data_IF_330214448919
#
_entry.id   IF_330214448919
#
_cell.length_a   1.000
_cell.length_b   1.000
_cell.length_c   1.000
_cell.angle_alpha   90.00
_cell.angle_beta   90.00
_cell.angle_gamma   90.00
#
_symmetry.space_group_name_H-M   'P 1'
#
loop_
_entity.id
_entity.type
_entity.pdbx_description
1 polymer ?
#
# COMPACT_ATOMS: atom_id res chain seq x y z
N UNK A 1 32.88 1.15 -8.02
CA UNK A 1 32.58 1.41 -6.44
C UNK A 1 32.02 3.24 -7.12
N UNK A 2 32.80 3.77 -7.82
CA UNK A 2 32.55 5.13 -8.29
C UNK A 2 31.22 5.55 -8.68
N UNK A 3 30.79 4.45 -10.13
CA UNK A 3 29.09 4.11 -10.54
C UNK A 3 28.37 4.37 -9.38
N UNK A 4 28.58 3.78 -8.57
CA UNK A 4 27.47 3.51 -7.36
C UNK A 4 27.17 4.53 -6.81
N UNK A 5 28.16 5.63 -6.37
CA UNK A 5 28.68 6.49 -5.75
C UNK A 5 28.19 7.92 -6.39
N UNK A 6 27.98 7.70 -7.89
CA UNK A 6 27.09 8.66 -8.50
C UNK A 6 25.46 8.59 -8.53
N UNK A 7 25.73 7.30 -8.64
CA UNK A 7 23.93 6.79 -8.77
C UNK A 7 23.39 7.56 -7.34
N UNK A 8 24.00 7.32 -6.05
CA UNK A 8 23.18 7.62 -4.85
C UNK A 8 23.11 9.22 -5.07
N UNK A 9 24.07 9.43 -5.56
CA UNK A 9 24.52 11.31 -5.88
C UNK A 9 22.87 12.11 -6.39
N UNK A 10 22.94 11.08 -7.66
CA UNK A 10 22.22 11.09 -8.27
C UNK A 10 20.77 10.93 -7.28
N UNK A 11 20.10 10.53 -7.52
CA UNK A 11 18.98 9.55 -6.40
C UNK A 11 18.70 10.60 -5.08
N UNK A 12 19.78 11.51 -4.65
CA UNK A 12 19.87 12.39 -3.74
C UNK A 12 19.45 13.44 -3.88
N UNK A 13 20.07 14.42 -5.60
CA UNK A 13 19.53 15.51 -5.84
C UNK A 13 18.03 15.34 -6.28
N UNK A 14 17.44 14.16 -6.65
CA UNK A 14 16.63 14.15 -7.37
C UNK A 14 15.19 14.15 -5.99
N UNK A 15 15.09 13.48 -4.64
CA UNK A 15 14.95 13.37 -3.96
C UNK A 15 14.52 14.98 -3.35
N UNK A 16 15.51 15.42 -3.34
CA UNK A 16 15.91 16.88 -2.91
C UNK A 16 14.68 18.01 -3.77
N UNK A 17 15.04 17.60 -4.92
CA UNK A 17 14.29 18.03 -5.99
C UNK A 17 12.77 18.03 -5.53
N UNK A 18 12.44 16.30 -5.74
CA UNK A 18 10.87 16.22 -5.53
C UNK A 18 10.68 17.11 -4.36
N UNK A 19 11.21 17.05 -2.91
CA UNK A 19 11.27 17.33 -2.18
C UNK A 19 11.05 18.65 -1.67
N UNK A 20 11.84 19.52 -2.48
CA UNK A 20 11.56 21.23 -2.50
C UNK A 20 9.96 21.39 -3.34
N UNK A 21 10.01 20.58 -4.50
CA UNK A 21 8.80 20.47 -5.47
C UNK A 21 7.04 20.56 -4.48
N UNK A 22 7.39 19.68 -3.51
CA UNK A 22 5.68 19.13 -3.12
C UNK A 22 5.63 18.93 -1.30
N UNK A 23 6.98 18.88 -1.16
CA UNK A 23 6.82 19.36 0.50
C UNK A 23 6.95 20.81 1.14
N UNK A 24 7.98 21.27 0.17
CA UNK A 24 8.60 22.69 0.47
C UNK A 24 7.59 24.15 1.01
N UNK A 25 6.33 24.13 0.57
CA UNK A 25 4.95 24.83 0.91
C UNK A 25 4.35 24.32 2.54
N UNK A 26 4.92 22.87 2.97
CA UNK A 26 3.94 22.22 4.44
C UNK A 26 5.11 22.72 5.26
N UNK A 27 6.63 22.98 5.14
CA UNK A 27 7.56 23.00 6.02
C UNK A 27 7.20 23.43 7.38
N UNK A 28 6.85 24.76 7.61
CA UNK A 28 6.73 25.45 8.67
C UNK A 28 5.46 24.74 9.50
N UNK A 29 5.13 23.71 9.32
CA UNK A 29 4.15 22.50 10.14
C UNK A 29 4.37 21.32 10.39
N UNK A 30 5.43 20.67 8.96
CA UNK A 30 5.86 19.43 9.15
C UNK A 30 7.21 19.43 9.26
N UNK A 31 7.92 20.09 9.46
CA UNK A 31 9.67 20.20 9.86
C UNK A 31 9.82 19.74 10.95
N UNK A 32 9.16 19.95 12.14
CA UNK A 32 9.01 19.74 13.25
C UNK A 32 8.74 18.49 14.07
N UNK A 33 7.59 17.70 12.95
CA UNK A 33 7.19 16.30 13.25
C UNK A 33 8.30 15.19 13.16
N UNK A 34 7.89 14.10 13.85
CA UNK A 34 8.97 12.87 14.21
C UNK A 34 8.33 12.29 12.34
N UNK A 35 7.03 12.07 12.40
CA UNK A 35 6.85 11.62 11.17
C UNK A 35 7.38 11.75 9.88
N UNK A 36 7.40 13.01 10.12
CA UNK A 36 8.47 14.01 8.51
C UNK A 36 10.17 13.17 8.53
N UNK A 37 10.35 13.46 9.43
CA UNK A 37 12.00 13.00 9.99
C UNK A 37 12.13 11.45 9.32
N UNK A 38 11.23 10.92 10.32
CA UNK A 38 10.80 9.32 9.94
C UNK A 38 10.71 8.86 8.49
N UNK A 39 9.82 9.37 7.82
CA UNK A 39 9.52 9.32 6.44
C UNK A 39 10.91 9.82 5.69
N UNK A 40 11.50 10.67 5.62
CA UNK A 40 12.72 11.36 4.78
C UNK A 40 14.05 10.69 4.74
N UNK A 41 14.31 9.93 6.18
CA UNK A 41 15.50 9.32 7.04
C UNK A 41 15.55 7.71 5.80
N UNK A 42 14.18 7.35 6.17
CA UNK A 42 13.96 5.91 5.21
C UNK A 42 13.82 6.00 3.14
N UNK A 43 13.55 7.30 2.88
CA UNK A 43 13.30 7.89 1.53
C UNK A 43 15.20 7.91 1.09
N UNK A 44 15.53 8.40 1.69
CA UNK A 44 17.50 8.57 1.59
C UNK A 44 17.88 6.97 1.82
N UNK A 45 17.44 6.07 2.52
CA UNK A 45 17.65 4.55 2.23
C UNK A 45 16.95 3.94 0.86
N UNK A 46 16.23 4.64 0.66
CA UNK A 46 15.58 4.12 -0.50
C UNK A 46 14.58 3.04 -0.45
N UNK A 47 14.27 3.03 0.91
CA UNK A 47 12.91 2.40 1.51
C UNK A 47 11.65 3.15 2.49
N UNK A 48 11.03 2.77 2.37
CA UNK A 48 9.27 3.15 3.18
C UNK A 48 8.56 2.27 3.58
N UNK A 49 7.30 3.17 4.09
CA UNK A 49 6.39 2.20 4.49
C UNK A 49 5.00 3.23 4.29
N UNK A 50 3.85 2.85 4.00
CA UNK A 50 2.66 3.36 3.50
C UNK A 50 1.46 2.70 4.17
N UNK A 51 0.59 3.47 4.84
CA UNK A 51 -0.33 3.42 5.42
C UNK A 51 -1.35 4.34 5.73
N UNK A 52 -2.47 3.75 6.35
CA UNK A 52 -3.73 5.15 6.23
C UNK A 52 -3.07 6.03 7.16
N UNK A 53 -2.64 5.37 8.49
CA UNK A 53 -2.32 6.77 9.92
C UNK A 53 -1.48 7.47 9.28
N UNK A 54 -0.49 7.30 8.01
CA UNK A 54 0.28 8.52 7.83
C UNK A 54 -0.56 9.80 7.75
N UNK A 55 0.38 11.25 7.61
CA UNK A 55 -0.02 12.08 7.16
C UNK A 55 -0.43 12.32 5.97
N UNK A 56 -1.64 12.58 4.98
CA UNK A 56 -1.66 12.67 3.83
C UNK A 56 -0.67 13.07 2.67
N UNK A 57 -0.47 14.14 2.92
CA UNK A 57 1.42 14.81 2.10
C UNK A 57 2.15 14.18 2.07
N UNK A 58 2.46 13.14 3.48
CA UNK A 58 3.53 12.38 3.25
C UNK A 58 3.30 11.11 2.46
N UNK A 59 2.29 10.65 2.84
CA UNK A 59 1.72 9.30 2.04
C UNK A 59 1.69 9.52 -0.04
N UNK A 60 1.06 10.52 0.27
CA UNK A 60 1.75 10.96 -1.37
C UNK A 60 2.95 10.92 -2.00
N UNK A 61 3.85 11.82 -1.21
CA UNK A 61 4.89 12.02 -1.76
C UNK A 61 5.72 10.34 -2.00
N UNK A 62 5.27 9.54 -0.65
CA UNK A 62 5.92 8.19 -1.09
C UNK A 62 5.80 7.59 -2.39
N UNK A 63 4.46 7.94 -2.37
CA UNK A 63 3.85 7.49 -3.49
C UNK A 63 4.24 7.89 -5.23
N UNK A 64 4.69 9.62 -5.14
CA UNK A 64 5.56 10.00 -6.17
C UNK A 64 6.95 9.50 -6.06
N UNK A 65 7.37 9.52 -4.96
CA UNK A 65 9.06 8.45 -5.14
C UNK A 65 9.15 7.44 -5.78
N UNK A 66 8.14 6.73 -5.34
CA UNK A 66 8.15 5.35 -5.75
C UNK A 66 7.80 5.11 -7.19
N UNK A 67 7.18 6.46 -7.93
CA UNK A 67 7.01 6.37 -9.21
C UNK A 67 8.14 6.55 -9.95
N UNK A 68 8.65 7.67 -9.46
CA UNK A 68 9.73 8.20 -9.87
C UNK A 68 11.20 7.19 -9.61
N UNK A 69 10.89 6.22 -9.06
CA UNK A 69 12.52 4.56 -8.83
C UNK A 69 13.30 5.23 -7.75
N UNK A 70 12.92 6.25 -7.08
CA UNK A 70 13.27 7.30 -5.93
C UNK A 70 13.81 6.09 -4.70
N UNK A 71 12.19 5.65 -4.60
CA UNK A 71 12.16 3.93 -3.48
C UNK A 71 12.14 2.81 -4.24
N UNK A 72 12.53 1.73 -3.85
CA UNK A 72 12.86 0.64 -4.36
C UNK A 72 11.99 -0.81 -3.23
N UNK A 73 12.09 0.02 -1.97
CA UNK A 73 10.92 -1.20 -1.34
C UNK A 73 10.07 0.14 -0.37
N UNK A 74 8.59 -0.51 -0.54
CA UNK A 74 7.86 0.03 0.15
C UNK A 74 6.84 -1.31 1.22
N UNK A 75 6.82 -1.13 2.51
CA UNK A 75 6.06 -1.76 3.30
C UNK A 75 4.47 -1.03 3.19
N UNK A 76 3.94 -1.93 3.23
CA UNK A 76 2.75 -1.29 3.05
C UNK A 76 1.25 -1.91 3.39
N UNK A 77 -0.03 -1.33 4.14
CA UNK A 77 -0.78 -2.26 4.41
C UNK A 77 -1.49 -2.44 3.39
N UNK A 78 -2.98 -3.35 3.60
CA UNK A 78 -4.01 -3.74 2.41
C UNK A 78 -4.44 -2.82 1.43
N UNK A 79 -4.57 -1.68 2.03
CA UNK A 79 -5.55 -0.25 1.59
C UNK A 79 -5.29 0.40 0.13
N UNK A 80 -2.98 0.22 0.79
CA UNK A 80 -2.24 0.31 -0.72
C UNK A 80 -3.01 -0.30 -2.19
N UNK A 81 -3.29 -1.43 -2.35
CA UNK A 81 -4.04 -1.97 -3.03
C UNK A 81 -5.20 -1.76 -4.36
N UNK A 82 -6.07 -0.32 -2.74
CA UNK A 82 -7.64 0.19 -3.29
C UNK A 82 -6.88 1.49 -3.95
N UNK A 83 -7.14 1.67 -4.89
CA UNK A 83 -6.73 3.12 -5.51
C UNK A 83 -5.44 4.20 -6.14
N UNK A 84 -4.97 3.30 -5.60
CA UNK A 84 -3.60 3.75 -5.98
C UNK A 84 -2.54 3.65 -7.34
N UNK A 85 -2.46 4.43 -7.88
CA UNK A 85 -1.60 4.05 -9.58
C UNK A 85 0.09 4.01 -8.92
N UNK A 86 0.47 2.38 -7.79
CA UNK A 86 1.70 2.15 -7.85
C UNK A 86 2.11 0.49 -7.79
N UNK A 87 2.13 0.75 -9.27
CA UNK A 87 2.93 -1.33 -9.18
C UNK A 87 4.33 -1.57 -9.37
N UNK A 88 4.39 -2.69 -8.96
CA UNK A 88 5.99 -2.70 -8.54
C UNK A 88 6.38 -4.09 -9.37
N UNK A 89 7.13 -4.13 -9.37
CA UNK A 89 8.14 -5.48 -10.24
C UNK A 89 7.63 -6.72 -9.49
N UNK A 90 8.07 -6.46 -8.30
CA UNK A 90 7.35 -7.68 -7.01
C UNK A 90 6.48 -7.40 -6.22
N UNK A 91 5.67 -8.28 -5.79
CA UNK A 91 4.81 -7.57 -4.65
C UNK A 91 5.39 -8.85 -3.65
N UNK A 92 5.39 -8.30 -2.27
CA UNK A 92 5.60 -9.79 -0.93
C UNK A 92 4.67 -9.87 0.17
N UNK A 93 4.02 -10.84 0.34
CA UNK A 93 3.26 -11.42 1.26
C UNK A 93 4.14 -11.61 2.43
N UNK A 94 4.10 -11.15 3.78
CA UNK A 94 4.56 -11.59 5.05
C UNK A 94 3.75 -12.21 5.95
N UNK A 95 2.24 -11.73 5.48
CA UNK A 95 1.13 -12.99 6.12
C UNK A 95 0.08 -13.02 5.07
N UNK A 96 -1.01 -13.92 5.40
CA UNK A 96 -1.78 -14.17 4.39
C UNK A 96 -3.05 -13.93 5.35
N UNK A 97 -3.13 -13.49 6.39
CA UNK A 97 -4.17 -13.71 7.57
C UNK A 97 -4.55 -11.85 7.83
N UNK A 98 -5.68 -11.60 8.06
CA UNK A 98 -5.92 -10.18 8.58
C UNK A 98 -6.41 -10.37 9.77
N UNK A 99 -7.12 -9.18 10.40
CA UNK A 99 -8.24 -9.26 11.51
C UNK A 99 -9.13 -9.47 10.90
N UNK A 100 -10.74 -9.67 11.63
CA UNK A 100 -11.92 -10.12 11.33
C UNK A 100 -12.09 -8.58 10.89
N UNK A 101 -13.15 -8.50 10.38
CA UNK A 101 -14.06 -7.41 9.88
C UNK A 101 -14.61 -7.30 11.13
N UNK A 102 -14.63 -5.72 11.31
CA UNK A 102 -15.92 -5.42 12.45
C UNK A 102 -15.23 -5.49 13.97
N UNK A 103 -16.25 -5.51 15.19
CA UNK A 103 -16.07 -6.12 16.04
C UNK A 103 -15.92 -7.47 16.47
N UNK A 104 -15.98 -8.40 15.73
CA UNK A 104 -15.53 -9.64 15.19
C UNK A 104 -13.97 -10.01 16.57
N UNK A 105 -13.64 -10.42 17.36
CA UNK A 105 -12.07 -11.05 17.58
C UNK A 105 -11.40 -12.20 16.79
N UNK A 106 -10.39 -11.69 16.62
CA UNK A 106 -9.75 -12.82 15.83
C UNK A 106 -8.89 -12.45 14.37
N UNK A 107 -8.35 -13.57 13.73
CA UNK A 107 -8.04 -13.24 12.31
C UNK A 107 -8.83 -14.39 11.27
N UNK A 108 -8.42 -13.48 9.95
CA UNK A 108 -9.30 -14.65 9.19
C UNK A 108 -8.10 -14.43 7.79
N UNK A 109 -8.08 -15.69 7.18
CA UNK A 109 -7.54 -15.59 6.18
C UNK A 109 -7.93 -14.89 4.88
N UNK A 110 -6.77 -14.44 3.76
CA UNK A 110 -7.57 -13.24 3.01
C UNK A 110 -8.26 -14.30 1.78
N UNK A 111 -9.03 -13.11 1.90
CA UNK A 111 -10.15 -13.96 0.39
C UNK A 111 -9.73 -13.74 -0.94
N UNK A 112 -10.38 -14.16 -1.67
CA UNK A 112 -9.34 -14.49 -3.00
C UNK A 112 -9.17 -12.79 -4.44
N UNK A 113 -10.38 -12.11 -3.57
CA UNK A 113 -10.72 -10.75 -4.60
C UNK A 113 -9.27 -9.73 -3.42
N UNK A 114 -9.35 -10.24 -2.13
CA UNK A 114 -8.11 -9.36 -1.48
C UNK A 114 -6.71 -9.62 -2.25
N UNK A 115 -6.56 -10.87 -1.83
CA UNK A 115 -5.03 -11.37 -2.54
C UNK A 115 -4.70 -11.33 -4.36
N UNK A 116 -5.94 -11.01 -5.15
CA UNK A 116 -5.48 -10.78 -6.13
C UNK A 116 -5.69 -9.49 -6.62
N UNK A 117 -6.01 -8.79 -5.60
CA UNK A 117 -6.57 -6.81 -5.49
C UNK A 117 -4.89 -6.73 -5.09
N UNK A 118 -4.18 -6.94 -4.20
CA UNK A 118 -2.81 -7.33 -3.70
C UNK A 118 -1.96 -7.37 -4.71
N UNK A 119 -1.54 -8.54 -5.15
CA UNK A 119 -1.08 -9.70 -6.29
C UNK A 119 -1.01 -9.01 -7.41
N UNK A 120 -2.22 -8.29 -8.02
CA UNK A 120 -2.21 -7.68 -9.31
C UNK A 120 -1.24 -6.24 -9.68
N UNK A 121 -0.92 -6.03 -8.17
CA UNK A 121 0.26 -5.00 -8.25
C UNK A 121 1.28 -5.51 -8.74
N UNK A 122 1.68 -6.18 -8.93
CA UNK A 122 2.96 -7.08 -9.67
C UNK A 122 3.09 -6.82 -11.02
N UNK A 123 4.03 -6.71 -11.50
CA UNK A 123 4.33 -6.48 -12.80
C UNK A 123 3.88 -5.32 -13.59
N UNK A 124 4.89 -4.37 -13.98
CA UNK A 124 4.98 -3.01 -14.56
C UNK A 124 4.47 -2.81 -15.75
N UNK A 125 3.07 -2.66 -16.60
CA UNK A 125 3.02 -2.52 -18.07
C UNK A 125 3.68 -2.07 -18.63
N UNK A 126 4.42 -2.47 -19.65
CA UNK A 126 5.45 -1.90 -20.70
C UNK A 126 7.04 -2.27 -20.13
N UNK A 127 7.27 -2.00 -19.25
CA UNK A 127 8.68 -2.27 -18.08
C UNK A 127 9.01 -3.61 -18.23
N UNK A 128 7.96 -4.72 -17.28
CA UNK A 128 8.30 -6.19 -17.28
C UNK A 128 7.69 -7.00 -18.29
N UNK A 129 8.30 -7.89 -18.03
CA UNK A 129 8.04 -9.32 -18.74
C UNK A 129 6.87 -10.37 -18.02
N UNK A 130 7.47 -10.03 -16.71
CA UNK A 130 6.49 -11.19 -15.69
C UNK A 130 6.41 -10.06 -14.24
N UNK A 131 5.45 -10.33 -13.76
CA UNK A 131 5.24 -9.62 -12.56
C UNK A 131 5.37 -10.94 -11.44
N UNK A 132 6.27 -10.54 -10.35
CA UNK A 132 6.72 -12.07 -9.05
C UNK A 132 6.02 -11.57 -8.34
N UNK A 133 5.19 -12.56 -7.59
CA UNK A 133 4.45 -12.62 -6.28
C UNK A 133 4.79 -13.72 -5.05
N UNK A 134 5.65 -12.93 -4.38
CA UNK A 134 6.16 -14.34 -3.06
C UNK A 134 5.49 -13.81 -1.92
N UNK A 135 5.07 -15.37 -1.55
CA UNK A 135 4.30 -15.62 0.02
C UNK A 135 5.76 -15.42 0.96
N UNK A 136 6.45 -15.33 1.75
CA UNK A 136 7.65 -14.94 3.06
C UNK A 136 6.63 -15.01 4.17
N UNK A 137 6.55 -16.34 4.86
CA UNK A 137 5.70 -16.46 6.12
C UNK A 137 7.15 -15.99 6.85
N UNK A 138 8.05 -16.59 7.12
CA UNK A 138 9.05 -15.64 7.55
C UNK A 138 9.49 -14.26 7.79
N UNK A 139 9.19 -13.15 7.19
CA UNK A 139 8.68 -12.09 7.25
C UNK A 139 7.81 -11.64 8.62
N UNK A 140 7.07 -12.44 8.82
CA UNK A 140 5.93 -12.58 9.63
C UNK A 140 6.48 -11.79 11.27
N UNK A 141 5.89 -11.12 12.45
CA UNK A 141 6.54 -10.92 13.14
C UNK A 141 6.29 -12.35 13.99
N UNK A 142 5.35 -12.88 13.87
CA UNK A 142 4.42 -14.08 14.66
C UNK A 142 5.79 -15.39 14.03
N UNK A 143 6.11 -14.96 12.88
CA UNK A 143 7.30 -16.74 12.65
C UNK A 143 6.00 -17.16 11.87
N UNK A 144 7.15 -18.64 11.59
CA UNK A 144 6.34 -19.52 10.59
C UNK A 144 5.06 -19.98 11.28
N UNK A 145 4.39 -19.58 12.69
CA UNK A 145 3.38 -20.24 13.56
C UNK A 145 1.89 -19.83 12.86
N UNK A 146 2.06 -18.58 11.94
CA UNK A 146 0.95 -18.36 10.87
C UNK A 146 1.11 -18.38 9.63
N UNK A 147 1.82 -19.45 9.27
CA UNK A 147 1.84 -20.10 7.58
C UNK A 147 0.75 -21.00 7.28
N UNK A 148 -0.03 -20.51 6.41
CA UNK A 148 -1.48 -21.36 5.92
C UNK A 148 -0.95 -22.75 4.90
N UNK A 149 -1.45 -23.37 5.55
CA UNK A 149 -1.83 -24.86 4.66
C UNK A 149 -1.75 -24.65 3.59
N UNK A 150 -1.58 -25.58 2.82
CA UNK A 150 -1.83 -25.85 0.99
C UNK A 150 -3.16 -25.53 0.32
N UNK A 151 -4.03 -26.08 1.79
CA UNK A 151 -5.24 -25.88 1.65
C UNK A 151 -6.07 -24.80 0.85
N UNK A 152 -5.54 -24.00 2.22
CA UNK A 152 -6.31 -22.67 2.21
C UNK A 152 -5.38 -21.56 1.51
N UNK A 153 -4.36 -22.16 1.07
CA UNK A 153 -3.40 -21.30 -0.02
C UNK A 153 -4.30 -21.49 -1.18
N UNK A 154 -4.49 -22.68 -1.41
CA UNK A 154 -5.02 -23.05 -2.81
C UNK A 154 -6.36 -22.75 -2.77
N UNK A 155 -7.74 -22.01 -1.81
CA UNK A 155 -8.30 -21.38 -1.55
C UNK A 155 -8.87 -20.10 -2.32
N UNK A 156 -7.31 -19.57 -1.17
CA UNK A 156 -7.17 -17.72 -1.90
C UNK A 156 -6.85 -18.01 -3.24
N UNK A 157 -6.35 -18.33 -3.55
CA UNK A 157 -5.35 -18.74 -5.23
C UNK A 157 -6.33 -19.01 -5.94
N UNK A 158 -7.55 -19.80 -5.98
CA UNK A 158 -8.48 -20.83 -7.03
C UNK A 158 -9.68 -20.58 -6.45
N UNK A 159 -10.18 -19.90 -5.32
CA UNK A 159 -11.46 -20.03 -4.94
C UNK A 159 -12.09 -18.62 -5.56
N UNK A 160 -13.39 -19.12 -5.03
CA UNK A 160 -14.39 -18.09 -6.05
C UNK A 160 -14.44 -16.71 -5.51
N UNK A 161 -14.45 -15.90 -6.33
CA UNK A 161 -14.15 -14.11 -6.13
C UNK A 161 -15.79 -14.39 -5.44
N UNK A 162 -16.29 -13.37 -4.04
CA UNK A 162 -17.61 -13.21 -4.00
C UNK A 162 -18.32 -12.15 -5.17
N UNK A 163 -19.73 -12.24 -5.36
CA UNK A 163 -20.43 -11.82 -5.77
C UNK A 163 -20.62 -10.20 -5.09
N UNK A 164 -20.31 -9.45 -6.21
CA UNK A 164 -21.05 -8.04 -5.31
C UNK A 164 -22.51 -7.54 -5.12
N UNK A 165 -23.10 -7.77 -4.02
CA UNK A 165 -23.75 -7.53 -3.08
C UNK A 165 -24.54 -6.22 -2.45
N UNK A 166 -25.54 -5.78 -3.00
CA UNK A 166 -26.28 -4.52 -2.75
C UNK A 166 -25.34 -4.03 -1.27
N UNK A 167 -25.50 -3.46 -0.79
CA UNK A 167 -25.36 -2.91 0.52
C UNK A 167 -25.77 -1.53 0.75
N UNK A 168 -27.02 -1.14 0.57
CA UNK A 168 -27.35 0.09 0.13
C UNK A 168 -28.76 0.02 1.39
N UNK A 169 -28.44 0.93 2.34
CA UNK A 169 -29.18 1.00 3.63
C UNK A 169 -30.16 2.20 3.33
N UNK A 170 -31.41 1.86 3.59
CA UNK A 170 -32.34 3.18 3.37
C UNK A 170 -32.58 3.72 4.58
N UNK A 171 -31.96 4.96 5.40
CA UNK A 171 -31.45 5.48 5.98
C UNK A 171 -32.71 7.03 6.37
N UNK A 172 -32.85 7.80 7.72
CA UNK A 172 -33.48 9.05 7.12
C UNK A 172 -33.08 9.73 6.87
N UNK A 173 -31.81 10.05 6.35
CA UNK A 173 -30.84 10.82 5.43
C UNK A 173 -31.47 10.39 3.88
N UNK A 174 -31.00 9.22 3.77
CA UNK A 174 -31.21 8.55 2.46
C UNK A 174 -32.95 8.93 1.75
N UNK A 175 -34.00 8.97 2.75
CA UNK A 175 -35.07 9.81 2.88
C UNK A 175 -35.52 11.03 2.36
N UNK A 176 -35.02 11.87 3.34
CA UNK A 176 -34.57 13.36 3.29
C UNK A 176 -34.48 13.55 2.03
N UNK A 177 -33.35 13.29 1.43
CA UNK A 177 -32.76 13.86 0.67
C UNK A 177 -33.27 14.01 -1.04
N UNK A 178 -34.57 12.29 -0.87
CA UNK A 178 -35.23 11.85 -1.87
C UNK A 178 -36.50 12.20 -1.83
N UNK A 179 -37.40 13.48 -0.55
CA UNK A 179 -38.31 13.93 -0.60
C UNK A 179 -38.73 14.66 -1.39
N UNK A 180 -39.56 14.98 -2.42
CA UNK A 180 -40.00 15.90 -3.28
C UNK A 180 -39.82 17.84 -2.76
N UNK A 181 -39.16 18.20 -3.11
CA UNK A 181 -39.14 19.84 -3.30
C UNK A 181 -40.31 20.25 -3.25
N UNK A 182 -41.18 20.88 -2.52
CA UNK A 182 -42.55 21.41 -2.64
C UNK A 182 -41.98 22.02 -3.84
N UNK A 183 -43.04 22.52 -4.96
CA UNK A 183 -42.63 23.45 -6.17
C UNK A 183 -43.65 24.78 -5.18
#
# INVERSE_FOLDING_TARGET
>A
EEARREEVRVKQRALQAMHRKHLQRYMPELGELTAYTDVMSLLERGVCYHHSGMLPVLREFVELCFQQKLVKLVFATETLAIGVNMPARSVVFSSLDKPNDGDRPGHRHLRPDELWQMAGRAGRRGMDVLGYVIYAPTLSPVGIKNMVSAIELRQMLVGEMQAATSQLTVDKPFVLRHLPADR
#
